data_IF_666698960937
#
_entry.id   IF_666698960937
#
_cell.length_a   1.000
_cell.length_b   1.000
_cell.length_c   1.000
_cell.angle_alpha   90.00
_cell.angle_beta   90.00
_cell.angle_gamma   90.00
#
_symmetry.space_group_name_H-M   'P 1'
#
loop_
_entity.id
_entity.type
_entity.pdbx_description
1 polymer ?
#
# COMPACT_ATOMS: atom_id res chain seq x y z
N UNK A 1 0.27 -22.51 5.25
CA UNK A 1 -0.71 -22.62 6.41
C UNK A 1 0.29 -22.12 7.86
N UNK A 2 -0.09 -21.32 8.64
CA UNK A 2 0.53 -20.58 9.77
C UNK A 2 1.74 -21.54 10.16
N UNK A 3 0.74 -22.75 10.72
CA UNK A 3 1.96 -24.01 11.35
C UNK A 3 3.09 -24.28 10.32
N UNK A 4 2.99 -24.39 9.31
CA UNK A 4 3.73 -25.31 8.65
C UNK A 4 5.36 -23.89 8.53
N UNK A 5 5.15 -22.61 8.74
CA UNK A 5 5.92 -21.87 8.47
C UNK A 5 6.48 -21.65 10.39
N UNK A 6 6.05 -21.69 11.13
CA UNK A 6 6.29 -21.90 12.64
C UNK A 6 7.16 -23.11 12.55
N UNK A 7 6.54 -24.30 12.37
CA UNK A 7 7.49 -25.31 12.37
C UNK A 7 8.84 -25.25 11.71
N UNK A 8 8.93 -25.09 9.85
CA UNK A 8 9.95 -24.70 9.12
C UNK A 8 11.19 -23.91 9.58
N UNK A 9 10.49 -22.91 10.55
CA UNK A 9 11.50 -22.00 11.45
C UNK A 9 12.24 -22.70 12.57
N UNK A 10 11.69 -23.47 13.51
CA UNK A 10 11.74 -24.44 14.51
C UNK A 10 12.89 -25.06 13.46
N UNK A 11 12.16 -26.02 12.47
CA UNK A 11 13.05 -27.22 12.72
C UNK A 11 14.16 -27.20 11.78
N UNK A 12 14.58 -26.00 11.18
CA UNK A 12 15.60 -25.29 10.23
C UNK A 12 17.00 -24.31 11.06
N UNK A 13 15.93 -24.08 11.99
CA UNK A 13 16.90 -23.04 13.09
C UNK A 13 17.01 -21.92 11.70
N UNK A 14 16.01 -21.11 11.40
CA UNK A 14 15.80 -20.12 10.56
C UNK A 14 16.06 -18.81 11.70
N UNK A 15 16.79 -18.03 11.30
CA UNK A 15 17.18 -16.59 12.20
C UNK A 15 16.67 -15.52 11.62
N UNK A 16 16.17 -15.51 9.73
CA UNK A 16 15.43 -14.29 9.31
C UNK A 16 14.32 -14.59 8.64
N UNK A 17 13.12 -14.59 8.88
CA UNK A 17 11.63 -14.99 8.11
C UNK A 17 11.04 -13.93 7.35
N UNK A 18 11.52 -14.05 5.79
CA UNK A 18 10.47 -13.23 5.43
C UNK A 18 9.27 -13.81 4.80
N UNK A 19 8.18 -12.30 5.80
CA UNK A 19 6.32 -12.94 5.86
C UNK A 19 5.80 -11.62 4.51
N UNK A 20 4.86 -11.78 3.85
CA UNK A 20 3.52 -11.42 3.71
C UNK A 20 2.89 -10.37 4.65
N UNK A 21 2.30 -9.60 4.61
CA UNK A 21 1.69 -9.06 5.57
C UNK A 21 0.11 -9.68 5.97
N UNK A 22 -0.18 -10.71 4.79
CA UNK A 22 -1.04 -11.76 5.31
C UNK A 22 -1.20 -12.84 6.17
N UNK A 23 0.34 -13.35 6.08
CA UNK A 23 0.85 -14.62 6.69
C UNK A 23 1.34 -14.29 7.85
N UNK A 24 1.86 -12.94 7.93
CA UNK A 24 2.34 -12.52 9.72
C UNK A 24 0.34 -12.53 10.16
N UNK A 25 0.00 -11.62 9.59
CA UNK A 25 -1.11 -11.70 10.66
C UNK A 25 -2.26 -12.99 11.11
N UNK A 26 -1.90 -14.28 9.71
CA UNK A 26 -3.00 -15.50 9.92
C UNK A 26 -1.82 -15.91 11.17
N UNK A 27 -0.77 -15.96 11.40
CA UNK A 27 0.06 -16.89 12.26
C UNK A 27 -0.61 -15.70 13.72
N UNK A 28 -0.46 -15.06 13.97
CA UNK A 28 -1.06 -14.27 15.13
C UNK A 28 -2.34 -14.74 15.26
N UNK A 29 -3.26 -14.45 14.38
CA UNK A 29 -4.49 -15.40 14.28
C UNK A 29 -4.48 -16.30 15.15
N UNK A 30 -3.83 -17.45 14.47
CA UNK A 30 -3.62 -19.29 14.86
C UNK A 30 -3.13 -19.03 16.54
N UNK A 31 -2.36 -18.33 16.50
CA UNK A 31 -1.55 -17.94 18.17
C UNK A 31 -3.01 -17.87 19.15
N UNK A 32 -3.70 -16.55 18.31
CA UNK A 32 -4.84 -16.11 19.72
C UNK A 32 -5.58 -17.26 19.83
N UNK A 33 -5.87 -18.20 18.77
CA UNK A 33 -7.29 -19.45 18.99
C UNK A 33 -6.58 -19.99 19.52
N UNK A 34 -5.37 -20.82 19.71
CA UNK A 34 -4.89 -21.68 20.53
C UNK A 34 -4.43 -22.51 20.02
N UNK A 35 -4.67 -22.55 18.52
CA UNK A 35 -4.06 -23.93 18.18
C UNK A 35 -2.40 -23.86 17.84
N UNK A 36 -1.73 -22.68 17.72
CA UNK A 36 -0.20 -23.08 17.97
C UNK A 36 0.14 -22.59 19.19
N UNK A 37 0.84 -23.65 19.82
CA UNK A 37 1.52 -23.40 20.89
C UNK A 37 2.68 -23.46 20.77
N UNK A 38 3.39 -21.86 21.14
CA UNK A 38 4.49 -21.80 20.50
C UNK A 38 5.99 -22.45 21.88
N UNK A 39 5.38 -22.50 22.72
CA UNK A 39 6.17 -23.27 23.53
C UNK A 39 6.82 -24.80 22.90
N UNK A 40 5.90 -25.08 21.67
CA UNK A 40 6.41 -26.70 21.07
C UNK A 40 7.60 -26.35 20.52
N UNK A 41 7.89 -25.22 19.60
CA UNK A 41 9.12 -24.80 18.83
C UNK A 41 9.83 -24.27 19.26
N UNK A 42 11.18 -24.03 19.07
CA UNK A 42 12.29 -23.86 18.59
C UNK A 42 12.49 -22.55 17.76
N UNK A 43 11.93 -21.16 18.90
CA UNK A 43 11.73 -20.06 17.89
C UNK A 43 13.19 -18.83 19.03
N UNK A 44 13.99 -19.14 19.24
CA UNK A 44 15.17 -18.11 20.18
C UNK A 44 15.49 -17.85 19.39
N UNK A 45 16.09 -18.27 18.50
CA UNK A 45 17.18 -17.95 17.32
C UNK A 45 16.51 -16.87 16.03
N UNK A 46 15.35 -16.83 15.95
CA UNK A 46 14.55 -16.22 15.19
C UNK A 46 14.11 -14.31 15.49
N UNK A 47 15.39 -14.40 15.05
CA UNK A 47 15.47 -12.66 15.59
C UNK A 47 15.25 -11.34 14.41
N UNK A 48 14.48 -12.01 13.50
CA UNK A 48 14.00 -10.79 12.26
C UNK A 48 13.26 -11.54 11.73
N UNK A 49 12.08 -10.55 11.40
CA UNK A 49 10.64 -10.57 10.84
C UNK A 49 11.21 -9.57 9.60
N UNK A 50 11.57 -9.92 8.36
CA UNK A 50 10.95 -8.99 7.13
C UNK A 50 9.62 -9.15 6.42
N UNK A 51 9.51 -7.90 6.93
CA UNK A 51 7.62 -8.00 5.88
C UNK A 51 7.71 -7.01 5.23
N UNK A 52 6.94 -7.37 4.18
CA UNK A 52 6.82 -6.08 2.77
C UNK A 52 5.65 -6.72 2.18
N UNK A 53 5.80 -6.35 0.88
CA UNK A 53 5.15 -6.45 -0.38
C UNK A 53 3.70 -6.07 -0.11
N UNK A 54 3.41 -5.15 0.06
CA UNK A 54 2.03 -4.53 0.69
C UNK A 54 2.36 -3.02 1.89
N UNK A 55 1.49 -2.08 1.80
CA UNK A 55 1.63 -1.52 2.94
C UNK A 55 1.66 -1.86 4.32
N UNK A 56 2.60 -1.95 5.28
CA UNK A 56 2.29 -2.41 7.12
C UNK A 56 1.51 -1.92 7.94
N UNK A 57 0.44 -2.52 8.12
CA UNK A 57 -0.64 -1.57 9.43
C UNK A 57 0.65 -1.37 10.35
N UNK A 58 0.78 -0.56 11.48
CA UNK A 58 0.96 -0.33 12.57
C UNK A 58 0.41 -1.48 13.56
N UNK A 59 -0.54 -1.36 13.48
CA UNK A 59 -1.40 -2.37 14.99
C UNK A 59 -0.79 -4.04 14.74
N UNK A 60 -0.44 -4.28 13.59
CA UNK A 60 0.30 -5.50 13.09
C UNK A 60 1.44 -5.82 13.80
N UNK A 61 2.69 -4.73 13.54
CA UNK A 61 4.11 -4.67 14.06
C UNK A 61 3.63 -4.67 16.04
N UNK A 62 3.16 -3.97 16.39
CA UNK A 62 2.57 -3.98 17.73
C UNK A 62 2.14 -5.24 18.25
N UNK A 63 1.27 -5.54 18.06
CA UNK A 63 0.20 -7.28 17.99
C UNK A 63 1.96 -7.69 17.56
N UNK A 64 2.49 -7.85 16.80
CA UNK A 64 3.96 -8.99 16.45
C UNK A 64 5.00 -9.18 18.18
N UNK A 65 5.12 -7.31 18.13
CA UNK A 65 6.03 -7.27 19.69
C UNK A 65 5.82 -7.89 20.59
N UNK A 66 4.15 -8.36 20.70
CA UNK A 66 3.81 -8.20 22.23
C UNK A 66 3.87 -9.86 22.37
N UNK A 67 4.01 -10.65 20.65
CA UNK A 67 3.99 -12.27 21.02
C UNK A 67 5.00 -12.32 21.01
N UNK A 68 6.18 -11.67 20.36
CA UNK A 68 7.74 -12.18 19.94
C UNK A 68 8.31 -10.78 20.56
N UNK A 69 8.56 -10.47 21.46
CA UNK A 69 9.07 -9.49 22.02
C UNK A 69 10.78 -9.01 21.91
N UNK A 70 11.29 -10.23 21.49
CA UNK A 70 12.95 -10.01 21.13
C UNK A 70 13.21 -10.01 19.38
N UNK A 71 12.01 -9.95 18.31
CA UNK A 71 12.45 -9.77 17.56
C UNK A 71 12.32 -8.31 17.24
N UNK A 72 13.47 -8.09 16.09
CA UNK A 72 13.14 -6.86 15.12
C UNK A 72 12.18 -6.89 14.22
N UNK A 73 12.08 -5.99 13.22
CA UNK A 73 11.74 -6.14 12.23
C UNK A 73 12.32 -5.36 11.11
N UNK A 74 11.64 -5.31 9.88
CA UNK A 74 12.51 -4.26 8.85
C UNK A 74 10.58 -4.52 7.81
N UNK A 75 10.85 -3.38 6.93
CA UNK A 75 10.84 -3.68 5.95
C UNK A 75 10.52 -3.18 4.50
N UNK A 76 10.78 -2.98 3.11
CA UNK A 76 11.38 -2.28 2.26
C UNK A 76 10.56 -1.59 1.33
N UNK A 77 10.24 -0.71 0.59
CA UNK A 77 9.85 -0.97 -0.65
C UNK A 77 10.85 -0.71 -1.87
N UNK A 78 10.35 -1.16 -3.28
CA UNK A 78 11.22 -1.53 -3.96
C UNK A 78 9.97 -2.34 -5.60
N UNK A 79 10.81 -1.96 -6.67
CA UNK A 79 9.80 -2.60 -7.54
C UNK A 79 10.91 -3.57 -8.23
N UNK A 80 10.39 -4.38 -9.09
CA UNK A 80 11.00 -5.50 -9.98
C UNK A 80 12.11 -4.99 -11.04
N UNK A 81 11.72 -3.67 -11.42
CA UNK A 81 12.10 -2.99 -11.88
C UNK A 81 13.47 -1.74 -11.38
N UNK A 82 13.61 -1.97 -9.96
CA UNK A 82 15.15 -1.80 -9.13
C UNK A 82 15.73 -2.79 -8.60
N UNK A 83 15.32 -4.10 -8.91
CA UNK A 83 15.81 -5.51 -8.08
C UNK A 83 16.16 -5.26 -6.92
N UNK A 84 15.60 -4.25 -6.10
CA UNK A 84 15.73 -4.48 -4.57
C UNK A 84 14.96 -2.92 -4.13
N UNK A 85 15.86 -3.08 -2.84
CA UNK A 85 14.55 -1.84 -1.81
C UNK A 85 15.21 -0.36 -1.82
N UNK A 86 14.69 -0.18 -2.83
CA UNK A 86 15.16 2.12 -2.80
C UNK A 86 14.72 2.32 -1.33
N UNK A 87 14.23 2.29 -0.79
CA UNK A 87 13.81 2.68 0.49
C UNK A 87 13.93 1.27 1.48
N UNK A 88 14.07 1.60 2.50
CA UNK A 88 14.19 0.41 4.06
C UNK A 88 14.06 1.42 5.37
N UNK A 89 12.88 0.87 5.86
CA UNK A 89 12.83 1.05 7.24
C UNK A 89 13.45 0.10 8.06
N UNK A 90 14.10 0.35 9.13
CA UNK A 90 14.85 -0.82 9.69
C UNK A 90 14.27 -0.54 11.53
N UNK A 91 14.05 -1.76 11.44
CA UNK A 91 13.72 -1.64 13.53
C UNK A 91 12.92 -1.06 14.29
N UNK A 92 13.11 -1.85 15.08
CA UNK A 92 12.56 -1.46 16.56
C UNK A 92 12.56 0.25 16.84
N UNK A 93 14.03 0.37 16.21
CA UNK A 93 14.24 1.97 16.54
C UNK A 93 13.24 3.03 15.84
N UNK A 94 12.95 2.43 15.14
CA UNK A 94 11.83 3.35 14.29
C UNK A 94 10.77 3.02 14.45
N UNK A 95 9.96 2.60 15.44
CA UNK A 95 8.66 2.01 15.99
C UNK A 95 7.50 3.11 15.50
N UNK A 96 7.85 4.29 16.12
CA UNK A 96 7.38 5.63 15.48
C UNK A 96 6.63 5.80 14.34
N UNK A 97 7.27 5.41 13.29
CA UNK A 97 7.35 5.41 11.84
C UNK A 97 7.00 4.45 11.74
N UNK A 98 6.51 3.57 11.80
CA UNK A 98 5.72 2.25 11.33
C UNK A 98 4.36 2.70 10.43
N UNK A 99 4.72 2.18 8.92
CA UNK A 99 3.53 2.74 8.08
C UNK A 99 4.47 3.09 6.72
N UNK A 100 5.46 3.71 7.11
CA UNK A 100 6.47 4.72 6.42
C UNK A 100 7.20 3.84 5.75
N UNK A 101 7.83 3.81 4.58
CA UNK A 101 8.13 3.06 3.53
C UNK A 101 9.73 2.86 3.86
N UNK A 102 10.16 4.00 5.07
CA UNK A 102 11.24 4.15 5.55
C UNK A 102 12.51 5.34 4.95
N UNK A 103 13.47 5.23 4.54
CA UNK A 103 14.64 6.50 4.11
C UNK A 103 15.40 5.58 2.36
N UNK A 104 16.06 5.89 2.14
CA UNK A 104 16.76 5.59 0.91
C UNK A 104 17.87 4.07 1.31
N UNK A 105 18.08 3.60 0.88
CA UNK A 105 19.07 2.70 1.55
C UNK A 105 20.24 2.71 0.99
N UNK A 106 21.20 1.93 1.44
CA UNK A 106 22.49 2.15 1.18
C UNK A 106 22.80 1.83 -0.40
N UNK A 107 23.71 3.21 -1.30
CA UNK A 107 23.78 2.98 -2.38
C UNK A 107 22.53 3.62 -3.66
N UNK A 108 21.02 3.90 -2.57
CA UNK A 108 20.07 4.79 -3.61
C UNK A 108 19.93 5.90 -3.05
N UNK A 109 19.72 6.33 -3.84
CA UNK A 109 19.15 7.51 -4.63
C UNK A 109 17.61 7.95 -3.78
N UNK A 110 16.74 8.68 -3.37
CA UNK A 110 15.39 8.48 -3.39
C UNK A 110 14.92 10.05 -3.49
N UNK A 111 13.66 10.73 -4.61
CA UNK A 111 13.65 12.26 -4.87
C UNK A 111 11.71 11.64 -4.91
N UNK A 112 10.94 12.61 -4.48
CA UNK A 112 10.16 12.76 -5.13
C UNK A 112 10.11 14.03 -5.81
N UNK A 113 9.06 13.54 -7.24
CA UNK A 113 9.21 14.70 -8.40
C UNK A 113 7.85 14.87 -8.44
N UNK A 114 7.54 15.92 -9.12
CA UNK A 114 5.76 17.05 -9.95
C UNK A 114 6.19 16.08 -11.38
N UNK A 115 4.76 16.30 -12.35
CA UNK A 115 5.01 15.90 -13.31
C UNK A 115 6.74 16.40 -14.50
N UNK A 116 6.68 17.17 -14.28
CA UNK A 116 7.68 18.13 -14.76
C UNK A 116 9.13 17.77 -14.57
N UNK A 117 8.70 16.23 -13.54
CA UNK A 117 10.25 16.13 -12.94
C UNK A 117 11.00 16.89 -12.32
N UNK A 118 10.59 17.83 -11.25
CA UNK A 118 10.92 18.56 -10.53
C UNK A 118 10.69 17.80 -9.20
N UNK A 119 12.04 17.97 -8.01
CA UNK A 119 12.22 17.41 -6.71
C UNK A 119 11.25 18.38 -6.01
N UNK A 120 10.03 18.08 -5.71
CA UNK A 120 8.70 18.60 -4.70
C UNK A 120 9.48 18.84 -3.12
N UNK A 121 8.87 19.93 -2.71
CA UNK A 121 9.39 20.20 -1.35
C UNK A 121 8.96 19.13 -0.31
N UNK A 122 9.80 19.43 0.43
CA UNK A 122 9.37 18.48 1.87
C UNK A 122 7.60 18.50 2.48
N UNK A 123 6.87 17.39 2.40
CA UNK A 123 5.62 17.33 3.03
C UNK A 123 4.92 17.44 1.94
N UNK A 124 4.73 17.81 0.86
CA UNK A 124 4.22 17.65 -0.75
C UNK A 124 4.22 16.24 -1.15
N UNK A 125 3.22 16.28 -1.79
CA UNK A 125 3.50 14.68 -2.92
C UNK A 125 3.31 14.83 -3.74
N UNK A 126 4.55 13.73 -4.54
CA UNK A 126 5.09 13.85 -5.61
C UNK A 126 4.90 12.20 -5.78
N UNK A 127 5.51 12.05 -6.67
CA UNK A 127 5.91 10.80 -8.06
C UNK A 127 7.39 10.26 -6.90
N UNK A 128 7.45 8.89 -6.52
CA UNK A 128 8.73 8.37 -5.86
C UNK A 128 9.70 8.17 -7.24
N UNK A 129 10.79 8.49 -7.12
CA UNK A 129 11.65 8.76 -8.14
C UNK A 129 12.98 7.82 -7.61
N UNK A 130 13.73 6.91 -7.56
CA UNK A 130 14.05 5.68 -7.07
C UNK A 130 15.65 5.74 -8.05
N UNK A 131 16.98 6.07 -8.15
CA UNK A 131 17.86 5.59 -8.44
C UNK A 131 19.07 5.04 -8.00
N UNK A 132 20.10 3.86 -8.42
CA UNK A 132 20.87 3.39 -7.78
C UNK A 132 21.09 2.06 -8.56
N UNK A 133 22.10 1.11 -8.36
CA UNK A 133 22.56 0.08 -8.82
C UNK A 133 21.92 -0.81 -10.00
N UNK A 134 21.11 -1.28 -8.95
CA UNK A 134 19.76 -2.30 -9.70
C UNK A 134 18.74 -1.33 -10.41
N UNK A 135 18.60 -0.13 -10.87
CA UNK A 135 17.50 0.07 -11.70
C UNK A 135 17.96 -0.38 -13.21
N UNK A 136 16.75 -1.07 -13.55
CA UNK A 136 16.36 -1.72 -14.59
C UNK A 136 17.23 -0.69 -16.07
N UNK A 137 17.57 -1.94 -17.01
CA UNK A 137 18.44 -0.62 -18.29
C UNK A 137 17.18 -0.22 -19.22
N UNK A 138 16.04 -1.21 -19.10
CA UNK A 138 15.19 -1.12 -20.34
C UNK A 138 13.72 -1.78 -19.85
N UNK A 139 12.89 -1.76 -20.30
CA UNK A 139 11.46 -3.02 -20.65
C UNK A 139 11.51 -3.67 -21.73
N UNK A 140 11.91 -4.99 -21.96
CA UNK A 140 12.24 -5.61 -23.04
C UNK A 140 11.14 -5.54 -24.34
N UNK A 141 11.91 -4.93 -25.15
CA UNK A 141 11.31 -4.61 -26.66
C UNK A 141 9.46 -3.83 -26.15
N UNK A 142 9.97 -2.74 -25.22
CA UNK A 142 9.37 -1.86 -25.26
C UNK A 142 10.09 -0.41 -24.72
N UNK A 143 9.75 0.40 -25.84
CA UNK A 143 10.74 1.65 -26.01
C UNK A 143 9.98 2.41 -25.10
N UNK A 144 8.59 2.58 -25.55
CA UNK A 144 7.50 3.41 -24.82
C UNK A 144 7.29 3.21 -23.62
N UNK A 145 7.29 2.25 -22.65
CA UNK A 145 6.65 1.98 -21.76
C UNK A 145 8.68 2.45 -20.87
N UNK A 146 9.83 1.91 -21.43
CA UNK A 146 10.70 2.77 -20.74
C UNK A 146 10.89 3.78 -20.96
N UNK A 147 10.65 4.77 -21.65
CA UNK A 147 10.64 6.25 -21.92
C UNK A 147 9.75 6.82 -20.82
N UNK A 148 8.56 6.06 -20.39
CA UNK A 148 7.78 6.42 -19.19
C UNK A 148 8.34 6.15 -18.16
N UNK A 149 8.68 5.30 -18.03
CA UNK A 149 9.37 4.80 -16.80
C UNK A 149 10.69 5.49 -16.26
N UNK A 150 11.71 5.20 -17.10
CA UNK A 150 12.83 5.88 -16.87
C UNK A 150 13.06 7.59 -17.20
N UNK A 151 13.56 8.37 -16.52
CA UNK A 151 14.18 10.16 -16.81
C UNK A 151 15.79 10.13 -16.16
N UNK A 152 16.34 9.95 -17.46
CA UNK A 152 18.04 9.72 -17.08
C UNK A 152 17.90 7.96 -16.44
N UNK A 153 19.21 8.72 -15.01
CA UNK A 153 19.54 7.42 -14.18
C UNK A 153 18.32 7.58 -12.97
N UNK A 154 16.94 7.76 -13.16
CA UNK A 154 16.18 8.38 -12.23
C UNK A 154 14.54 7.18 -12.79
N UNK A 155 14.21 5.85 -12.34
CA UNK A 155 13.09 5.25 -12.11
C UNK A 155 12.04 5.90 -11.41
N UNK A 156 10.94 6.12 -12.51
CA UNK A 156 9.44 6.51 -12.13
C UNK A 156 8.71 6.04 -11.49
N UNK A 157 8.40 5.13 -10.18
CA UNK A 157 7.87 3.97 -9.80
C UNK A 157 6.58 4.00 -10.12
N UNK A 158 5.45 5.42 -10.31
CA UNK A 158 4.28 5.52 -10.44
C UNK A 158 3.52 5.43 -8.98
N UNK A 159 4.18 5.00 -7.82
CA UNK A 159 3.53 5.59 -6.64
C UNK A 159 4.18 6.90 -5.88
N UNK A 160 3.02 7.71 -5.84
CA UNK A 160 3.26 8.90 -4.92
C UNK A 160 3.23 8.55 -3.78
N UNK A 161 4.15 9.28 -3.24
CA UNK A 161 4.75 9.28 -2.10
C UNK A 161 4.33 10.84 -1.15
N UNK A 162 5.16 11.09 -0.02
CA UNK A 162 5.19 12.35 0.94
C UNK A 162 6.69 11.89 1.48
N UNK A 163 7.39 12.77 1.95
CA UNK A 163 8.42 13.12 3.07
C UNK A 163 7.96 13.45 4.10
N UNK A 164 8.16 12.82 5.39
CA UNK A 164 7.59 13.58 6.51
C UNK A 164 8.93 14.39 7.16
N UNK A 165 8.56 15.37 8.70
CA UNK A 165 9.48 16.20 9.29
C UNK A 165 11.14 15.03 9.69
N UNK A 166 10.56 13.96 9.55
CA UNK A 166 12.06 12.70 10.16
C UNK A 166 12.38 12.53 8.91
N UNK A 167 12.24 12.25 7.94
CA UNK A 167 12.20 12.20 6.44
C UNK A 167 12.32 10.87 6.18
N UNK A 168 11.29 10.29 6.78
CA UNK A 168 10.43 9.23 6.11
C UNK A 168 9.60 9.45 5.40
N UNK A 169 9.66 7.90 4.33
CA UNK A 169 8.78 8.07 3.07
C UNK A 169 7.43 7.40 3.15
N UNK A 170 7.05 8.05 2.87
CA UNK A 170 5.37 7.56 3.19
C UNK A 170 4.60 7.83 1.75
N UNK A 171 4.03 6.32 1.43
CA UNK A 171 3.03 6.22 0.83
C UNK A 171 1.61 6.58 0.54
N UNK A 172 1.51 7.34 -0.60
CA UNK A 172 0.30 8.09 -0.49
C UNK A 172 -0.87 7.30 -1.63
N UNK A 173 -0.23 6.45 -2.94
CA UNK A 173 -1.65 6.38 -3.80
C UNK A 173 -0.37 6.19 -5.12
N UNK A 174 -1.23 5.22 -5.86
CA UNK A 174 -0.67 5.16 -7.52
C UNK A 174 -1.19 6.12 -8.19
N UNK A 175 -0.43 6.58 -8.37
CA UNK A 175 -0.33 7.74 -9.89
C UNK A 175 -1.66 7.76 -10.22
N UNK A 176 -1.62 6.46 -11.16
CA UNK A 176 -2.86 5.60 -12.18
C UNK A 176 -4.20 5.85 -11.06
N UNK A 177 -3.91 5.87 -9.93
CA UNK A 177 -5.13 5.46 -9.31
C UNK A 177 -6.17 6.94 -8.48
N UNK A 178 -5.18 7.88 -8.64
CA UNK A 178 -5.24 9.55 -7.94
C UNK A 178 -6.88 9.98 -9.05
N UNK A 179 -7.53 10.44 -8.14
CA UNK A 179 -8.76 11.25 -9.14
C UNK A 179 -8.64 12.34 -8.84
N UNK A 180 -9.14 12.77 -10.16
CA UNK A 180 -8.83 14.50 -10.08
C UNK A 180 -10.27 14.70 -10.49
N UNK A 181 -10.57 15.38 -9.68
CA UNK A 181 -12.10 15.91 -8.76
C UNK A 181 -11.99 18.03 -8.62
N UNK A 182 -12.67 18.62 -9.74
CA UNK A 182 -12.48 19.75 -10.05
C UNK A 182 -11.03 20.36 -9.49
N UNK A 183 -10.30 19.76 -9.92
CA UNK A 183 -8.47 20.35 -9.95
C UNK A 183 -7.88 19.93 -9.03
N UNK A 184 -8.34 19.30 -7.51
CA UNK A 184 -7.98 18.57 -6.46
C UNK A 184 -7.74 17.10 -6.60
N UNK A 185 -6.53 16.77 -6.16
CA UNK A 185 -6.04 15.48 -6.23
C UNK A 185 -6.40 14.65 -5.26
N UNK A 186 -7.31 13.42 -5.02
CA UNK A 186 -7.82 12.96 -4.40
C UNK A 186 -7.59 11.61 -4.16
N UNK A 187 -6.79 11.03 -3.07
CA UNK A 187 -6.16 10.01 -3.07
C UNK A 187 -6.85 8.78 -2.20
N UNK A 188 -7.26 8.03 -3.44
CA UNK A 188 -7.91 6.55 -2.64
C UNK A 188 -8.12 6.12 -1.63
N UNK A 189 -6.69 5.35 -1.47
CA UNK A 189 -5.97 4.82 0.00
C UNK A 189 -6.31 5.69 1.15
N UNK A 190 -6.43 7.07 1.38
CA UNK A 190 -6.90 7.67 2.47
C UNK A 190 -8.55 7.69 3.12
N UNK A 191 -9.04 7.80 1.58
CA UNK A 191 -10.46 7.64 1.73
C UNK A 191 -10.49 5.81 2.36
N UNK A 192 -10.14 5.12 2.01
CA UNK A 192 -10.63 3.35 2.02
C UNK A 192 -9.79 3.21 3.16
N UNK A 193 -8.95 4.00 3.70
CA UNK A 193 -8.28 3.94 4.91
C UNK A 193 -8.99 4.42 6.12
N UNK A 194 -9.89 5.44 6.45
CA UNK A 194 -11.14 6.34 7.05
C UNK A 194 -12.27 4.84 6.89
N UNK A 195 -12.45 4.81 5.98
CA UNK A 195 -13.49 3.41 5.76
C UNK A 195 -13.67 2.00 6.56
N UNK A 196 -12.33 1.83 6.36
CA UNK A 196 -11.83 0.48 7.13
C UNK A 196 -12.09 0.93 8.43
N UNK A 197 -12.04 1.84 9.50
CA UNK A 197 -12.52 2.28 10.72
C UNK A 197 -13.48 1.97 11.01
N UNK A 198 -14.41 1.70 10.14
CA UNK A 198 -16.22 1.43 10.48
C UNK A 198 -16.16 -0.10 10.79
N UNK A 199 -16.93 -0.73 12.03
CA UNK A 199 -16.55 -1.79 12.41
C UNK A 199 -17.30 -2.49 11.22
N UNK A 200 -18.59 -1.89 10.76
CA UNK A 200 -19.38 -2.94 9.73
C UNK A 200 -18.70 -3.82 8.70
N UNK A 201 -17.68 -2.62 8.14
CA UNK A 201 -17.09 -2.58 6.74
C UNK A 201 -15.77 -3.71 6.75
N UNK A 202 -16.03 -4.54 5.92
CA UNK A 202 -14.76 -5.51 6.24
C UNK A 202 -13.78 -4.89 5.22
N UNK A 203 -13.67 -4.43 4.18
CA UNK A 203 -13.06 -3.89 3.56
C UNK A 203 -13.70 -2.32 2.43
N UNK A 204 -12.94 -1.83 1.70
CA UNK A 204 -13.56 -0.87 0.70
C UNK A 204 -12.34 -0.21 -0.37
N UNK A 205 -12.83 -0.24 -1.07
CA UNK A 205 -12.26 0.19 -2.49
C UNK A 205 -12.39 1.49 -2.90
N UNK A 206 -11.51 2.52 -3.44
CA UNK A 206 -11.77 3.83 -4.03
C UNK A 206 -11.89 4.21 -5.34
N UNK A 207 -12.41 4.39 -6.08
CA UNK A 207 -12.21 4.58 -8.11
C UNK A 207 -13.28 6.46 -8.00
N UNK A 208 -12.08 6.61 -9.01
CA UNK A 208 -12.94 7.78 -9.85
C UNK A 208 -14.10 7.24 -10.85
N UNK A 209 -15.14 8.09 -10.35
CA UNK A 209 -16.27 7.99 -11.54
C UNK A 209 -16.37 8.95 -12.25
N UNK A 210 -16.76 9.17 -13.69
CA UNK A 210 -16.97 10.14 -14.62
C UNK A 210 -18.34 11.42 -13.42
N UNK A 211 -17.59 12.15 -13.86
CA UNK A 211 -18.81 13.72 -13.30
C UNK A 211 -18.18 14.51 -14.68
N UNK A 212 -19.37 15.13 -15.10
CA UNK A 212 -19.95 16.37 -16.34
C UNK A 212 -19.01 17.26 -16.18
N UNK A 213 -19.05 18.03 -14.54
CA UNK A 213 -18.47 18.96 -13.69
C UNK A 213 -17.61 19.28 -13.47
N UNK A 214 -16.57 17.58 -12.81
CA UNK A 214 -15.90 17.71 -11.78
C UNK A 214 -14.77 16.99 -12.20
N UNK A 215 -14.82 16.56 -13.59
CA UNK A 215 -13.85 15.40 -14.42
C UNK A 215 -14.65 14.08 -14.09
N UNK A 216 -13.99 13.77 -12.36
CA UNK A 216 -14.06 12.47 -11.88
C UNK A 216 -14.98 12.99 -10.25
N UNK A 217 -15.13 12.04 -9.69
CA UNK A 217 -15.85 11.89 -8.47
C UNK A 217 -15.55 10.77 -7.73
N UNK A 218 -15.02 10.64 -6.56
CA UNK A 218 -14.94 9.48 -5.46
C UNK A 218 -16.29 8.95 -5.35
N UNK A 219 -16.26 7.55 -5.64
CA UNK A 219 -16.92 6.62 -5.76
C UNK A 219 -16.28 5.28 -4.86
N UNK A 220 -16.52 4.91 -3.64
CA UNK A 220 -16.66 4.00 -2.49
C UNK A 220 -17.04 2.88 -2.71
N UNK A 221 -16.53 1.65 -3.12
CA UNK A 221 -17.28 -0.05 -3.40
C UNK A 221 -16.64 -0.58 -1.81
N UNK A 222 -18.17 -0.66 -1.46
CA UNK A 222 -17.83 -1.33 0.60
C UNK A 222 -18.08 -2.66 0.74
N UNK A 223 -17.34 -3.59 0.98
CA UNK A 223 -17.56 -4.87 0.97
C UNK A 223 -17.97 -4.65 2.78
N UNK A 224 -19.18 -5.76 3.32
CA UNK A 224 -19.92 -5.43 4.44
C UNK A 224 -19.32 -7.15 5.22
N UNK A 225 -19.11 -6.38 6.21
CA UNK A 225 -18.59 -7.87 7.08
C UNK A 225 -19.89 -8.63 7.52
N UNK A 226 -19.60 -10.10 7.39
CA UNK A 226 -21.01 -11.17 7.77
C UNK A 226 -21.56 -10.73 9.35
N UNK A 227 -23.07 -10.32 9.03
CA UNK A 227 -23.39 -10.23 10.36
C UNK A 227 -23.86 -8.96 10.62
N UNK A 228 -22.83 -7.78 9.88
CA UNK A 228 -23.40 -6.49 10.13
C UNK A 228 -24.24 -5.90 8.43
N UNK A 229 -25.14 -4.88 9.10
CA UNK A 229 -25.96 -4.24 8.08
C UNK A 229 -25.35 -2.55 7.63
N UNK A 230 -25.41 -2.28 6.57
CA UNK A 230 -24.95 -0.99 6.23
C UNK A 230 -25.43 -0.33 5.52
N UNK A 231 -26.23 1.12 5.69
CA UNK A 231 -26.70 1.53 4.67
C UNK A 231 -25.73 2.59 4.19
N UNK A 232 -25.93 3.45 2.79
CA UNK A 232 -25.55 4.64 2.10
C UNK A 232 -25.48 6.14 3.28
N UNK A 233 -26.88 6.30 3.79
CA UNK A 233 -26.66 7.21 4.52
C UNK A 233 -25.82 6.96 6.19
N UNK A 234 -25.66 5.48 6.89
CA UNK A 234 -24.90 5.33 7.75
C UNK A 234 -23.66 5.70 7.08
N UNK A 235 -23.14 5.31 5.87
CA UNK A 235 -21.48 5.20 5.63
C UNK A 235 -21.44 7.13 5.19
N UNK A 236 -22.67 8.00 4.74
CA UNK A 236 -22.37 9.46 4.01
C UNK A 236 -22.11 9.68 6.00
N UNK A 237 -23.28 9.59 6.89
CA UNK A 237 -22.82 10.50 7.81
C UNK A 237 -21.73 10.11 8.55
N UNK A 238 -21.21 8.83 8.30
CA UNK A 238 -19.61 7.84 9.17
C UNK A 238 -18.70 9.15 8.29
N UNK A 239 -18.81 9.51 7.05
CA UNK A 239 -17.88 10.28 6.05
C UNK A 239 -18.10 11.61 6.46
N UNK A 240 -18.49 12.42 7.29
CA UNK A 240 -18.91 13.66 8.26
C UNK A 240 -17.20 14.15 8.24
N UNK A 241 -16.70 13.06 9.11
CA UNK A 241 -15.96 13.63 9.55
C UNK A 241 -14.19 13.63 8.48
N UNK A 242 -14.16 13.40 7.41
CA UNK A 242 -13.68 13.69 6.05
C UNK A 242 -13.58 15.00 5.94
N UNK A 243 -13.04 15.84 5.27
CA UNK A 243 -13.30 16.92 4.88
C UNK A 243 -13.72 16.96 3.30
N UNK A 244 -15.14 18.07 2.96
CA UNK A 244 -16.11 17.35 1.95
C UNK A 244 -15.48 17.04 1.11
N UNK A 245 -14.31 17.35 0.23
CA UNK A 245 -14.12 17.48 -0.89
C UNK A 245 -13.56 15.70 -1.33
N UNK A 246 -13.12 15.00 0.07
CA UNK A 246 -12.55 13.65 -0.03
C UNK A 246 -14.16 13.22 0.26
N UNK A 247 -15.12 12.86 0.54
CA UNK A 247 -16.42 12.17 0.91
C UNK A 247 -16.75 11.94 -0.36
N UNK A 248 -16.81 10.50 -0.24
CA UNK A 248 -17.26 9.77 -1.70
C UNK A 248 -18.54 10.45 -2.12
N UNK A 249 -18.74 10.61 -3.05
CA UNK A 249 -20.38 10.88 -3.70
C UNK A 249 -20.85 9.63 -4.25
N UNK A 250 -20.78 8.53 -4.62
CA UNK A 250 -21.21 7.34 -4.61
C UNK A 250 -20.88 5.94 -4.19
N UNK A 251 -21.78 5.27 -3.49
CA UNK A 251 -21.36 4.44 -2.58
C UNK A 251 -22.02 3.08 -2.95
N UNK A 252 -21.10 1.86 -2.87
CA UNK A 252 -21.91 0.40 -3.14
C UNK A 252 -21.66 -0.17 -3.02
N UNK A 253 -22.43 -1.06 -2.43
CA UNK A 253 -22.07 -2.39 -1.30
C UNK A 253 -21.74 -3.32 -2.34
N UNK A 254 -20.95 -4.32 -2.53
CA UNK A 254 -20.66 -4.74 -3.75
C UNK A 254 -19.12 -5.85 -3.00
N UNK A 255 -19.00 -7.10 -3.75
CA UNK A 255 -17.90 -8.23 -3.01
C UNK A 255 -16.66 -7.47 -3.75
N UNK A 256 -15.75 -7.36 -3.20
CA UNK A 256 -14.27 -6.53 -4.04
C UNK A 256 -13.66 -7.43 -4.64
N UNK A 257 -13.14 -7.37 -5.92
CA UNK A 257 -12.30 -8.64 -6.81
C UNK A 257 -10.91 -8.07 -6.36
N UNK A 258 -10.16 -9.20 -5.97
CA UNK A 258 -8.78 -9.17 -5.48
C UNK A 258 -7.65 -10.69 -6.77
N UNK A 259 -6.93 -9.72 -7.06
CA UNK A 259 -5.82 -10.88 -7.69
C UNK A 259 -5.67 -12.06 -6.71
N UNK A 260 -4.42 -13.31 -7.06
CA UNK A 260 -4.18 -14.36 -6.51
C UNK A 260 -3.25 -13.80 -5.31
N UNK A 261 -2.64 -12.75 -4.75
CA UNK A 261 -2.38 -12.38 -4.04
C UNK A 261 -2.70 -11.65 -3.06
N UNK A 262 -3.73 -11.57 -3.28
CA UNK A 262 -5.10 -10.67 -2.58
C UNK A 262 -5.58 -9.31 -2.20
N UNK A 263 -4.74 -8.62 -3.41
CA UNK A 263 -4.42 -7.12 -3.83
C UNK A 263 -5.70 -6.67 -4.22
N UNK A 264 -6.61 -5.94 -4.00
CA UNK A 264 -7.61 -5.27 -4.92
C UNK A 264 -7.38 -4.69 -6.67
N UNK A 265 -8.45 -5.26 -7.19
CA UNK A 265 -7.92 -5.20 -8.71
C UNK A 265 -9.20 -3.73 -8.82
N UNK A 266 -8.38 -2.61 -8.41
CA UNK A 266 -9.12 -1.48 -9.34
C UNK A 266 -9.61 -1.69 -10.50
N UNK A 267 -8.61 -1.80 -11.76
CA UNK A 267 -9.23 -2.04 -13.43
C UNK A 267 -10.18 -2.56 -13.48
N UNK A 268 -10.37 -3.57 -12.27
CA UNK A 268 -11.83 -4.65 -12.60
C UNK A 268 -13.10 -3.89 -11.80
N UNK A 269 -12.72 -2.73 -11.34
CA UNK A 269 -13.58 -2.34 -10.71
C UNK A 269 -14.15 -0.75 -11.44
N UNK A 270 -13.18 -0.22 -11.74
CA UNK A 270 -13.81 0.50 -13.33
C UNK A 270 -14.18 0.00 -14.13
N UNK A 271 -14.07 -1.31 -14.72
CA UNK A 271 -14.94 -1.99 -15.80
C UNK A 271 -15.82 -1.97 -15.47
N UNK A 272 -16.17 -2.87 -14.38
CA UNK A 272 -17.49 -2.95 -13.68
C UNK A 272 -19.01 -2.11 -13.56
N UNK A 273 -18.42 -0.36 -13.36
CA UNK A 273 -19.10 0.32 -12.63
C UNK A 273 -18.33 1.62 -13.36
N UNK A 274 -17.42 1.99 -13.90
CA UNK A 274 -17.45 3.13 -15.08
C UNK A 274 -17.73 2.92 -16.75
N UNK A 275 -17.85 1.57 -16.78
CA UNK A 275 -18.31 0.86 -18.89
C UNK A 275 -16.78 1.14 -19.19
N UNK A 276 -17.14 1.18 -20.31
CA UNK A 276 -15.63 1.50 -21.28
C UNK A 276 -15.36 2.96 -21.36
N UNK A 277 -15.90 3.89 -20.90
CA UNK A 277 -15.32 5.24 -20.79
C UNK A 277 -13.94 5.37 -19.68
N UNK A 278 -13.36 4.67 -19.46
CA UNK A 278 -12.15 4.98 -18.42
C UNK A 278 -11.42 5.89 -19.70
N UNK A 279 -11.34 7.16 -19.01
CA UNK A 279 -10.45 8.08 -19.43
C UNK A 279 -9.20 7.93 -18.13
N UNK A 280 -8.73 6.95 -19.34
CA UNK A 280 -7.04 6.95 -19.07
C UNK A 280 -6.48 8.46 -19.00
N UNK A 281 -5.95 8.93 -18.36
CA UNK A 281 -4.86 10.11 -18.82
C UNK A 281 -3.87 9.35 -19.35
N UNK A 282 -4.75 9.48 -21.24
CA UNK A 282 -3.88 10.08 -22.17
C UNK A 282 -3.73 11.16 -22.19
N UNK A 283 -2.02 11.28 -22.31
CA UNK A 283 -1.39 12.37 -22.44
C UNK A 283 -1.67 12.38 -23.85
N UNK A 284 -2.31 13.47 -24.72
CA UNK A 284 -2.86 13.92 -25.64
C UNK A 284 -1.16 13.92 -26.51
N UNK A 285 -1.54 12.61 -27.41
CA UNK A 285 -0.33 12.82 -28.66
C UNK A 285 -1.18 13.80 -29.68
N UNK A 286 -0.03 14.83 -29.79
CA UNK A 286 0.08 15.60 -30.87
C UNK A 286 1.22 15.92 -31.25
#
# INVERSE_FOLDING_TARGET
>A
KPEWIIKAVSDEGCTIVWLLVPWAQDILDTIDRGEIDLSEYHLSQWRLMHIGAQPVPPALIKRWLTVFPNHQYDTNYGLSESIGPGCIHLGVENIDHVGALGKAGYGWEIKLCDDDGNEVPRGEVGEICIKGPGVMKCYYKDEKATEESLRGDWLCSGDMGLVDEDGFIHIVDRKKDVIISGGENLYPVQIENFLRKNLAIKDAAVIGFPDDRLGEIAGAIIEIKEGYTLTEDEVNEFCLDLPRYKRPRKIIFADIPRNPTGKIEKPVLRKMYCGSSVVAHQVQED
#
